data_IF_693664998286
#
_entry.id   IF_693664998286
#
_cell.length_a   1.000
_cell.length_b   1.000
_cell.length_c   1.000
_cell.angle_alpha   90.00
_cell.angle_beta   90.00
_cell.angle_gamma   90.00
#
_symmetry.space_group_name_H-M   'P 1'
#
loop_
_entity.id
_entity.type
_entity.pdbx_description
1 polymer ?
#
# COMPACT_ATOMS: atom_id res chain seq x y z
N UNK A 1 -7.62 8.29 33.46
CA UNK A 1 -7.05 9.52 33.06
C UNK A 1 -5.50 9.88 32.07
N UNK A 2 -5.05 8.73 32.21
CA UNK A 2 -3.80 9.07 31.67
C UNK A 2 -4.03 8.63 30.31
N UNK A 3 -4.67 7.81 30.05
CA UNK A 3 -4.92 6.82 28.49
C UNK A 3 -6.00 8.35 27.57
N UNK A 4 -6.82 9.11 28.34
CA UNK A 4 -7.78 10.40 27.66
C UNK A 4 -6.45 11.31 27.20
N UNK A 5 -5.35 11.52 28.42
CA UNK A 5 -4.45 12.87 27.95
C UNK A 5 -3.73 12.53 26.84
N UNK A 6 -3.35 10.83 26.48
CA UNK A 6 -2.25 10.34 25.21
C UNK A 6 -3.52 10.84 24.14
N UNK A 7 -4.82 10.41 23.69
CA UNK A 7 -5.25 10.43 23.10
C UNK A 7 -5.71 11.50 22.45
N UNK A 8 -6.16 13.21 23.51
CA UNK A 8 -5.83 13.87 22.83
C UNK A 8 -4.25 14.78 22.62
N UNK A 9 -3.12 14.54 22.99
CA UNK A 9 -2.43 14.47 22.07
C UNK A 9 -1.95 13.74 20.97
N UNK A 10 -2.34 12.53 20.94
CA UNK A 10 -2.30 12.44 19.60
C UNK A 10 -3.18 12.80 18.77
N UNK A 11 -4.29 12.93 18.93
CA UNK A 11 -5.58 13.94 17.98
C UNK A 11 -5.03 15.47 17.55
N UNK A 12 -4.57 16.10 18.60
CA UNK A 12 -3.64 17.31 18.25
C UNK A 12 -2.57 16.94 17.45
N UNK A 13 -1.58 16.04 17.50
CA UNK A 13 -0.56 15.67 16.71
C UNK A 13 -0.65 15.37 15.20
N UNK A 14 -1.69 15.13 14.61
CA UNK A 14 -2.13 14.31 13.52
C UNK A 14 -2.58 15.73 12.81
N UNK A 15 -2.90 17.08 12.94
CA UNK A 15 -3.18 18.57 12.60
C UNK A 15 -2.15 19.09 11.87
N UNK A 16 -1.09 18.98 12.06
CA UNK A 16 0.56 18.95 11.58
C UNK A 16 1.31 18.43 10.45
N UNK A 17 0.61 17.39 9.85
CA UNK A 17 0.95 16.40 9.29
C UNK A 17 0.20 16.47 7.78
N UNK A 18 1.07 16.82 6.58
CA UNK A 18 0.29 17.03 4.95
C UNK A 18 0.25 15.21 4.51
N UNK A 19 -0.34 14.93 4.76
CA UNK A 19 -1.01 13.38 4.24
C UNK A 19 -1.43 14.17 2.23
N UNK A 20 0.02 13.37 1.52
CA UNK A 20 -0.19 13.43 0.27
C UNK A 20 -0.72 12.31 -0.58
N UNK A 21 -1.31 12.31 -1.57
CA UNK A 21 -1.23 10.41 -2.35
C UNK A 21 -0.14 10.48 -2.97
N UNK A 22 0.43 9.42 -2.59
CA UNK A 22 1.90 9.05 -3.31
C UNK A 22 1.18 8.72 -4.47
N UNK A 23 1.90 8.69 -5.47
CA UNK A 23 1.77 7.49 -6.86
C UNK A 23 2.82 6.27 -6.50
N UNK A 24 2.57 5.30 -6.98
CA UNK A 24 0.97 4.69 -7.25
C UNK A 24 -0.01 4.68 -6.68
N UNK A 25 -1.40 5.44 -6.84
CA UNK A 25 -2.61 5.28 -5.69
C UNK A 25 -2.35 3.66 -5.03
N UNK A 26 -2.62 4.00 -4.14
CA UNK A 26 -2.81 2.42 -3.46
C UNK A 26 -4.52 2.68 -2.95
N UNK A 27 -5.30 1.11 -3.67
CA UNK A 27 -7.02 1.28 -3.08
C UNK A 27 -6.93 0.71 -1.90
N UNK A 28 -7.74 0.88 -0.67
CA UNK A 28 -8.35 0.15 0.48
C UNK A 28 -8.77 0.83 0.94
N UNK A 29 -10.54 0.49 1.54
CA UNK A 29 -11.47 1.04 2.82
C UNK A 29 -10.55 1.20 3.79
N UNK A 30 -9.69 0.30 4.40
CA UNK A 30 -9.58 0.34 5.63
C UNK A 30 -7.94 0.90 5.69
N UNK A 31 -7.21 1.35 4.65
CA UNK A 31 -6.02 2.41 4.15
C UNK A 31 -6.37 3.78 4.27
N UNK A 32 -7.83 3.87 4.14
CA UNK A 32 -8.61 5.14 3.76
C UNK A 32 -8.88 5.63 5.17
N UNK A 33 -9.62 4.74 5.64
CA UNK A 33 -9.93 5.00 7.06
C UNK A 33 -8.65 4.84 8.01
N UNK A 34 -7.90 4.75 7.83
CA UNK A 34 -6.56 4.82 8.46
C UNK A 34 -5.27 5.40 8.04
N UNK A 35 -6.10 6.68 7.49
CA UNK A 35 -5.38 7.65 6.40
C UNK A 35 -3.90 6.98 5.95
N UNK A 36 -4.32 6.12 5.03
CA UNK A 36 -3.16 5.96 3.98
C UNK A 36 -2.42 4.93 4.42
N UNK A 37 -2.33 4.48 5.62
CA UNK A 37 -1.17 3.87 5.95
C UNK A 37 -1.68 1.82 5.29
N UNK A 38 -0.77 1.06 5.32
CA UNK A 38 -0.69 0.11 5.15
C UNK A 38 0.19 -0.88 4.83
N UNK A 39 1.09 -0.45 4.87
CA UNK A 39 2.84 -1.15 4.65
C UNK A 39 2.51 -2.58 5.69
N UNK A 40 2.25 -2.00 6.77
CA UNK A 40 1.92 -3.31 7.89
C UNK A 40 0.91 -4.24 8.09
N UNK A 41 0.10 -4.08 6.96
CA UNK A 41 -1.21 -4.86 6.99
C UNK A 41 -0.70 -6.31 6.95
N UNK A 42 -1.05 -7.39 7.83
CA UNK A 42 -1.59 -8.88 7.53
C UNK A 42 -2.50 -9.59 7.45
N UNK A 43 -3.67 -8.89 6.56
CA UNK A 43 -4.91 -9.13 6.62
C UNK A 43 -4.96 -9.02 4.06
N UNK A 44 -6.16 -8.83 4.14
CA UNK A 44 -6.14 -9.28 2.53
C UNK A 44 -6.29 -7.99 1.99
N UNK A 45 -6.20 -6.69 2.57
CA UNK A 45 -5.88 -5.57 2.06
C UNK A 45 -4.16 -5.03 2.09
N UNK A 46 -3.66 -5.95 2.49
CA UNK A 46 -2.22 -5.49 2.77
C UNK A 46 -1.63 -6.14 1.24
N UNK A 47 -2.57 -6.77 0.34
CA UNK A 47 -2.29 -7.18 -1.19
C UNK A 47 -2.20 -5.63 -1.81
N UNK A 48 -2.88 -4.98 -1.89
CA UNK A 48 -2.62 -3.35 -2.47
C UNK A 48 -1.34 -2.87 -2.06
N UNK A 49 -0.71 -2.84 -1.09
CA UNK A 49 0.50 -2.10 -0.20
C UNK A 49 1.93 -2.95 -0.31
N UNK A 50 1.57 -4.22 0.93
CA UNK A 50 2.96 -4.88 1.24
C UNK A 50 2.83 -6.14 0.83
N UNK A 51 3.82 -6.90 -0.45
CA UNK A 51 3.49 -8.33 -1.14
C UNK A 51 3.65 -9.07 -0.26
N UNK A 52 4.62 -8.89 0.47
CA UNK A 52 4.67 -9.50 2.35
C UNK A 52 3.64 -9.81 2.57
N UNK A 53 2.81 -8.92 3.04
CA UNK A 53 1.21 -9.56 3.49
C UNK A 53 0.62 -10.46 3.20
N UNK A 54 1.13 -11.48 1.94
CA UNK A 54 0.37 -12.37 1.52
C UNK A 54 0.57 -13.75 1.96
N UNK A 55 1.88 -13.71 2.55
CA UNK A 55 2.42 -14.74 3.52
C UNK A 55 1.95 -14.67 4.84
N UNK A 56 1.02 -13.87 5.18
CA UNK A 56 0.10 -13.75 6.19
C UNK A 56 -1.48 -14.27 6.02
N UNK A 57 -1.91 -14.61 4.96
CA UNK A 57 -3.20 -15.52 5.10
C UNK A 57 -2.57 -17.27 4.84
N UNK A 58 -3.64 -18.13 5.49
CA UNK A 58 -3.19 -18.91 5.33
C UNK A 58 -4.67 -20.37 4.65
N UNK A 59 -6.20 -19.06 4.60
CA UNK A 59 -6.92 -19.36 3.11
C UNK A 59 -7.12 -18.52 2.49
N UNK A 60 -7.73 -19.22 0.94
CA UNK A 60 -8.05 -18.43 0.30
C UNK A 60 -8.61 -17.63 0.20
N UNK A 61 -8.53 -15.88 0.35
CA UNK A 61 -9.20 -14.87 0.52
C UNK A 61 -9.15 -13.41 -0.60
N UNK A 62 -10.39 -12.96 -0.63
CA UNK A 62 -10.39 -11.68 -1.61
C UNK A 62 -10.99 -10.82 -1.30
N UNK A 63 -10.53 -9.64 -1.71
CA UNK A 63 -10.99 -8.49 -1.39
C UNK A 63 -11.50 -7.40 -2.89
N UNK A 64 -12.43 -6.08 -2.66
CA UNK A 64 -12.92 -5.55 -3.42
C UNK A 64 -12.73 -4.38 -2.85
N UNK A 65 -12.33 -3.12 -3.80
CA UNK A 65 -12.43 -2.13 -3.05
C UNK A 65 -12.85 -0.81 -4.06
N UNK A 66 -13.74 -0.29 -4.07
CA UNK A 66 -13.92 1.22 -4.50
C UNK A 66 -13.80 2.76 -4.24
N UNK A 67 -13.10 3.50 -4.37
CA UNK A 67 -13.43 4.71 -4.19
C UNK A 67 -13.73 5.49 -5.24
N UNK A 68 -14.26 6.87 -4.33
CA UNK A 68 -14.75 8.30 -5.34
C UNK A 68 -14.09 9.66 -4.58
N UNK A 69 -12.70 10.42 -4.89
CA UNK A 69 -12.07 10.88 -4.45
C UNK A 69 -12.90 12.11 -3.81
N UNK A 70 -14.54 12.95 -4.04
CA UNK A 70 -15.71 13.32 -3.80
C UNK A 70 -16.97 13.23 -4.62
N UNK A 71 -17.92 13.43 -3.60
CA UNK A 71 -19.17 13.23 -4.19
C UNK A 71 -19.18 14.10 -5.61
N UNK A 72 -19.67 13.71 -6.94
CA UNK A 72 -19.85 14.12 -8.20
C UNK A 72 -18.39 14.27 -8.58
N UNK A 73 -16.96 13.12 -8.36
CA UNK A 73 -16.22 13.15 -9.33
C UNK A 73 -16.42 12.17 -10.01
N UNK A 74 -16.10 12.47 -11.55
CA UNK A 74 -15.56 11.39 -12.59
C UNK A 74 -14.65 10.22 -12.15
N UNK A 75 -13.81 10.73 -11.20
CA UNK A 75 -12.51 10.01 -11.35
C UNK A 75 -12.48 9.14 -10.45
N UNK A 76 -12.98 7.36 -10.70
CA UNK A 76 -13.06 6.58 -9.86
C UNK A 76 -11.55 5.66 -9.87
N UNK A 77 -11.76 4.92 -8.70
CA UNK A 77 -11.24 3.94 -8.51
C UNK A 77 -11.49 2.82 -7.86
N UNK A 78 -11.37 1.61 -8.52
CA UNK A 78 -11.33 0.41 -8.42
C UNK A 78 -9.79 -0.66 -8.14
N UNK A 79 -10.16 -1.55 -7.49
CA UNK A 79 -9.06 -2.57 -6.55
C UNK A 79 -9.95 -4.06 -6.56
N UNK A 80 -8.84 -5.24 -6.83
CA UNK A 80 -9.84 -6.34 -6.41
C UNK A 80 -8.15 -7.22 -6.34
N UNK A 81 -8.45 -7.46 -4.89
CA UNK A 81 -7.34 -8.49 -4.36
C UNK A 81 -7.98 -10.11 -4.35
N UNK A 82 -6.90 -11.18 -4.64
CA UNK A 82 -7.00 -12.69 -4.46
C UNK A 82 -5.37 -12.62 -3.91
N UNK A 83 -5.49 -13.76 -2.88
CA UNK A 83 -4.72 -14.61 -2.28
C UNK A 83 -4.74 -16.01 -2.58
N UNK A 84 -3.59 -16.83 -2.65
CA UNK A 84 -4.03 -17.95 -3.00
C UNK A 84 -2.72 -18.54 -1.70
N UNK A 85 -3.11 -19.21 -1.00
CA UNK A 85 -2.58 -19.74 0.11
C UNK A 85 -1.72 -20.99 -0.16
N UNK A 86 -0.59 -21.47 -0.36
CA UNK A 86 0.28 -22.86 -0.40
C UNK A 86 1.50 -22.91 0.51
N UNK A 87 1.89 -24.68 0.06
CA UNK A 87 2.70 -24.99 0.96
C UNK A 87 3.86 -24.45 0.98
N UNK A 88 4.42 -23.65 0.00
CA UNK A 88 5.80 -22.80 0.33
C UNK A 88 5.67 -21.16 0.39
N UNK A 89 3.97 -20.98 0.38
CA UNK A 89 4.08 -18.98 0.36
C UNK A 89 2.64 -19.11 0.25
N UNK A 90 2.49 -17.99 -0.21
CA UNK A 90 1.10 -17.19 -0.94
C UNK A 90 1.12 -16.74 -2.43
N UNK A 91 0.28 -16.74 -3.03
CA UNK A 91 0.18 -15.93 -4.31
C UNK A 91 -0.76 -15.05 -4.50
N UNK A 92 -0.21 -13.87 -4.39
CA UNK A 92 -1.56 -12.86 -4.85
C UNK A 92 -1.74 -12.49 -6.07
N UNK A 93 -3.13 -12.12 -6.14
CA UNK A 93 -3.10 -10.98 -7.79
C UNK A 93 -3.98 -9.59 -7.31
N UNK A 94 -3.26 -9.26 -7.66
CA UNK A 94 -3.80 -7.60 -7.17
C UNK A 94 -3.87 -6.38 -9.25
N UNK A 95 -5.41 -6.19 -8.92
CA UNK A 95 -5.87 -5.31 -10.19
C UNK A 95 -6.38 -4.21 -9.72
N UNK A 96 -5.85 -3.54 -10.66
CA UNK A 96 -6.33 -1.92 -10.13
C UNK A 96 -6.94 -0.97 -11.58
N UNK A 97 -7.43 -0.05 -11.10
CA UNK A 97 -8.02 0.73 -11.87
C UNK A 97 -7.86 2.00 -11.74
N UNK A 98 -7.77 3.04 -12.12
CA UNK A 98 -7.80 4.60 -11.66
C UNK A 98 -8.23 5.23 -12.52
N UNK A 99 -8.85 6.21 -12.40
CA UNK A 99 -9.37 7.20 -13.74
C UNK A 99 -10.35 7.66 -14.11
N UNK A 100 -10.25 8.18 -15.85
CA UNK A 100 -11.74 8.70 -16.27
C UNK A 100 -11.23 8.35 -17.67
N UNK A 101 -12.05 8.72 -18.56
CA UNK A 101 -12.18 8.17 -20.31
C UNK A 101 -11.18 9.27 -20.84
N UNK A 102 -10.76 10.33 -20.28
CA UNK A 102 -9.51 10.77 -21.31
C UNK A 102 -8.26 10.39 -20.71
N UNK A 103 -8.36 10.27 -19.54
CA UNK A 103 -7.21 9.29 -18.81
C UNK A 103 -7.21 8.51 -17.39
N UNK A 104 -6.43 7.11 -17.88
CA UNK A 104 -6.52 6.23 -16.89
C UNK A 104 -5.47 5.68 -16.20
N UNK A 105 -5.34 4.63 -15.31
CA UNK A 105 -4.02 3.91 -15.40
C UNK A 105 -4.48 2.90 -14.48
N UNK A 106 -3.97 1.50 -15.31
CA UNK A 106 -4.22 0.31 -15.23
C UNK A 106 -3.53 -0.75 -14.55
N UNK A 107 -3.48 -1.43 -13.63
CA UNK A 107 -1.79 -2.00 -12.65
C UNK A 107 -2.85 -3.52 -12.22
N UNK A 108 -1.85 -4.75 -13.38
CA UNK A 108 -2.09 -5.75 -13.10
C UNK A 108 -0.62 -6.27 -12.04
N UNK A 109 -0.81 -6.57 -10.95
CA UNK A 109 0.11 -7.23 -10.38
C UNK A 109 0.10 -8.94 -9.52
N UNK A 110 1.00 -9.11 -9.55
CA UNK A 110 1.43 -11.02 -9.57
C UNK A 110 2.56 -11.22 -8.16
N UNK A 111 1.73 -11.12 -7.27
CA UNK A 111 2.51 -10.80 -5.95
C UNK A 111 3.10 -12.70 -4.81
N UNK A 112 3.61 -12.85 -4.68
CA UNK A 112 4.11 -13.84 -4.32
C UNK A 112 4.84 -13.34 -2.42
N UNK A 113 4.16 -14.21 -1.43
CA UNK A 113 5.19 -13.68 -0.44
C UNK A 113 5.26 -14.79 0.62
N UNK A 114 6.07 -15.16 1.20
CA UNK A 114 6.50 -16.36 2.35
C UNK A 114 7.03 -15.84 3.92
N UNK A 115 6.61 -16.60 4.21
CA UNK A 115 7.24 -17.14 5.87
C UNK A 115 8.60 -17.12 5.96
N UNK A 116 9.70 -16.50 6.13
CA UNK A 116 11.05 -16.60 6.41
C UNK A 116 11.98 -17.00 7.08
N UNK A 117 11.06 -16.51 8.29
CA UNK A 117 11.54 -16.91 9.94
C UNK A 117 10.28 -16.70 10.40
N UNK A 118 10.17 -17.27 11.99
CA UNK A 118 9.10 -17.32 12.40
C UNK A 118 8.32 -15.84 13.21
N UNK A 119 8.97 -14.71 12.39
CA UNK A 119 8.60 -13.21 12.71
C UNK A 119 9.10 -12.39 11.55
N UNK A 120 8.83 -13.16 10.65
CA UNK A 120 9.87 -12.46 9.46
C UNK A 120 9.50 -12.92 8.16
N UNK A 121 8.35 -12.29 7.41
CA UNK A 121 7.71 -12.24 6.06
C UNK A 121 8.35 -11.76 5.20
N UNK A 122 8.49 -12.07 3.84
CA UNK A 122 9.44 -11.46 2.46
C UNK A 122 8.15 -11.30 1.50
N UNK A 123 8.21 -10.81 0.37
CA UNK A 123 7.19 -10.65 -0.37
C UNK A 123 7.68 -10.12 -1.79
N UNK A 124 7.71 -10.09 -2.90
CA UNK A 124 8.29 -9.95 -4.11
C UNK A 124 6.68 -9.60 -4.68
N UNK A 125 6.48 -8.30 -5.63
CA UNK A 125 5.38 -8.21 -7.09
C UNK A 125 5.89 -8.25 -8.43
N UNK A 126 5.30 -8.60 -9.60
CA UNK A 126 5.62 -8.22 -10.90
C UNK A 126 4.35 -7.70 -11.21
N UNK A 127 4.80 -6.41 -11.77
CA UNK A 127 3.57 -5.29 -11.98
C UNK A 127 3.67 -5.00 -13.69
N UNK A 128 2.32 -5.44 -14.21
CA UNK A 128 2.41 -4.45 -15.49
C UNK A 128 1.34 -3.32 -15.18
N UNK A 129 2.27 -2.31 -15.40
CA UNK A 129 1.11 -0.84 -15.58
C UNK A 129 1.10 -0.26 -16.87
N UNK A 130 -0.13 0.17 -17.01
CA UNK A 130 -0.81 0.50 -18.25
C UNK A 130 -1.07 2.44 -18.19
N UNK A 131 -0.84 3.27 -18.74
CA UNK A 131 -1.56 4.23 -18.69
C UNK A 131 -1.75 4.57 -20.04
N UNK A 132 -3.55 5.26 -20.08
CA UNK A 132 -4.24 5.49 -21.33
C UNK A 132 -4.45 6.80 -21.41
N UNK A 133 -4.30 7.80 -22.59
CA UNK A 133 -4.37 9.18 -22.44
C UNK A 133 -5.05 9.19 -23.75
N UNK A 134 -6.58 9.47 -23.75
CA UNK A 134 -7.45 9.84 -24.98
C UNK A 134 -6.75 10.63 -25.96
N UNK A 135 -6.58 10.11 -27.19
CA UNK A 135 -5.90 10.62 -28.38
C UNK A 135 -4.59 10.72 -28.45
N UNK A 136 -4.21 10.31 -27.23
CA UNK A 136 -2.27 10.11 -27.22
C UNK A 136 -1.96 8.59 -27.26
N UNK A 137 -3.03 7.93 -27.05
CA UNK A 137 -2.21 6.17 -26.93
C UNK A 137 -2.70 5.84 -25.66
N UNK A 138 -1.76 4.41 -25.48
CA UNK A 138 -1.53 3.66 -24.70
C UNK A 138 -0.04 3.41 -24.00
N UNK A 139 0.43 3.39 -22.63
CA UNK A 139 1.98 3.27 -22.79
C UNK A 139 1.80 2.05 -21.29
N UNK A 140 2.63 0.80 -21.88
CA UNK A 140 2.54 0.21 -20.28
C UNK A 140 4.47 0.46 -20.00
N UNK A 141 4.21 -0.19 -19.09
CA UNK A 141 5.92 -0.21 -18.13
C UNK A 141 5.72 -1.55 -17.13
N UNK A 142 7.11 -2.12 -16.92
CA UNK A 142 6.87 -3.70 -16.21
C UNK A 142 7.88 -3.00 -15.48
N UNK A 143 7.16 -3.63 -13.97
CA UNK A 143 8.25 -3.19 -13.02
C UNK A 143 7.62 -4.03 -11.90
N UNK A 144 8.63 -3.62 -11.03
CA UNK A 144 8.45 -4.80 -9.57
C UNK A 144 8.42 -4.76 -8.58
N UNK A 145 8.32 -4.82 -7.22
CA UNK A 145 7.99 -4.65 -6.21
C UNK A 145 8.72 -5.54 -4.84
N UNK A 146 9.37 -5.15 -4.06
CA UNK A 146 9.61 -5.92 -2.85
C UNK A 146 8.76 -5.87 -1.17
N UNK A 147 8.98 -6.72 -0.45
CA UNK A 147 8.07 -6.25 0.66
C UNK A 147 8.68 -7.09 1.89
N UNK A 148 8.60 -6.46 3.29
CA UNK A 148 8.91 -6.98 4.01
C UNK A 148 8.17 -6.77 5.41
N UNK A 149 7.88 -7.68 6.20
CA UNK A 149 7.16 -7.83 7.44
C UNK A 149 7.83 -8.17 8.69
N UNK A 150 7.82 -7.62 9.47
CA UNK A 150 8.55 -8.05 10.75
C UNK A 150 7.85 -7.87 11.85
N UNK A 151 7.60 -8.92 12.89
CA UNK A 151 7.00 -9.25 14.29
C UNK A 151 8.22 -8.27 15.11
N UNK A 152 7.88 -7.75 15.36
CA UNK A 152 9.28 -7.03 16.51
C UNK A 152 8.99 -8.05 17.64
N UNK A 153 7.43 -7.41 17.94
CA UNK A 153 7.30 -8.05 19.44
C UNK A 153 5.51 -8.47 19.44
N UNK A 154 4.90 -9.33 20.31
CA UNK A 154 3.55 -9.69 20.04
C UNK A 154 3.05 -8.86 19.89
N UNK A 155 3.09 -7.39 19.77
CA UNK A 155 1.96 -6.51 20.10
C UNK A 155 2.71 -5.18 18.83
N UNK A 156 4.05 -5.60 18.34
CA UNK A 156 4.73 -4.44 17.72
C UNK A 156 5.46 -4.77 16.19
N UNK A 157 4.97 -4.16 15.15
CA UNK A 157 5.54 -4.95 13.64
C UNK A 157 5.75 -3.49 12.91
N UNK A 158 6.82 -3.94 11.74
CA UNK A 158 7.11 -3.04 11.61
C UNK A 158 7.16 -3.63 9.76
N UNK A 159 6.90 -2.86 9.09
CA UNK A 159 6.89 -3.08 7.55
C UNK A 159 7.55 -2.10 6.66
N UNK A 160 8.34 -2.69 5.50
CA UNK A 160 9.18 -2.41 4.59
C UNK A 160 8.59 -2.74 3.06
N UNK A 161 8.50 -1.67 2.30
CA UNK A 161 8.07 -1.69 0.94
C UNK A 161 8.88 -0.95 -0.05
N UNK A 162 9.22 -1.37 -1.11
CA UNK A 162 9.93 -0.74 -2.48
C UNK A 162 9.13 -0.77 -3.57
N UNK A 163 8.62 -0.18 -4.00
CA UNK A 163 8.22 -0.14 -5.37
C UNK A 163 9.42 0.27 -6.91
N UNK A 164 8.58 -0.58 -7.60
CA UNK A 164 9.97 0.31 -8.85
C UNK A 164 11.59 0.91 -8.25
N UNK A 165 12.62 -0.39 -7.93
CA UNK A 165 13.67 0.08 -7.73
C UNK A 165 14.06 0.11 -8.50
N UNK A 166 13.93 -0.88 -10.01
CA UNK A 166 14.31 -0.06 -11.31
C UNK A 166 14.47 0.80 -11.78
N UNK A 167 15.02 1.63 -12.35
CA UNK A 167 14.55 3.23 -13.36
C UNK A 167 13.94 2.35 -14.93
N UNK A 168 12.67 2.11 -14.31
CA UNK A 168 11.85 1.96 -15.60
C UNK A 168 11.31 3.52 -16.47
N UNK A 169 12.55 3.25 -17.54
CA UNK A 169 11.36 4.82 -18.36
C UNK A 169 10.58 4.59 -18.75
N UNK A 170 9.56 5.54 -18.70
CA UNK A 170 8.23 4.93 -19.20
C UNK A 170 8.11 6.30 -19.97
N UNK A 171 6.39 7.41 -20.03
CA UNK A 171 6.05 8.01 -21.07
C UNK A 171 6.78 9.09 -21.44
N UNK A 172 7.60 9.28 -22.56
CA UNK A 172 8.15 10.49 -23.18
C UNK A 172 9.85 10.78 -22.14
N UNK A 173 10.28 9.45 -21.69
CA UNK A 173 11.60 9.56 -21.41
C UNK A 173 11.32 9.75 -18.99
N UNK A 174 10.01 10.06 -19.21
CA UNK A 174 9.80 10.43 -17.97
C UNK A 174 10.29 8.47 -17.10
N UNK A 175 11.14 8.76 -16.31
CA UNK A 175 11.14 7.70 -15.23
C UNK A 175 10.15 7.11 -14.43
N UNK A 176 9.64 5.68 -14.51
CA UNK A 176 8.47 5.77 -13.19
C UNK A 176 9.29 5.37 -11.94
N UNK A 177 8.58 6.67 -10.70
CA UNK A 177 8.89 6.84 -9.61
C UNK A 177 8.92 5.60 -8.77
N UNK A 178 10.57 5.65 -8.43
CA UNK A 178 10.71 4.74 -6.90
C UNK A 178 10.29 5.42 -5.76
N UNK A 179 9.58 4.30 -5.03
CA UNK A 179 8.96 4.70 -3.94
C UNK A 179 9.50 3.72 -2.25
N UNK A 180 10.15 4.35 -1.56
CA UNK A 180 9.97 3.44 0.01
C UNK A 180 9.08 3.98 0.53
N UNK A 181 8.74 2.98 1.25
CA UNK A 181 7.86 3.21 2.13
C UNK A 181 8.22 2.04 3.75
N UNK A 182 8.29 2.50 4.61
CA UNK A 182 8.28 2.43 6.10
C UNK A 182 7.22 2.48 7.04
N UNK A 183 6.88 1.33 7.96
CA UNK A 183 5.99 1.75 8.83
C UNK A 183 5.94 0.41 9.91
N UNK A 184 5.51 1.34 11.26
CA UNK A 184 5.35 -0.09 12.34
C UNK A 184 3.77 0.16 12.62
N UNK A 185 3.24 -0.44 12.92
CA UNK A 185 2.20 -1.18 13.74
C UNK A 185 2.45 -1.88 15.23
N UNK A 186 1.40 -0.84 16.22
CA UNK A 186 1.65 -1.50 17.73
C UNK A 186 -0.31 -1.51 17.38
N UNK A 187 -0.55 -3.10 17.88
CA UNK A 187 -1.70 -3.46 18.89
C UNK A 187 -1.82 -3.97 20.12
N UNK A 188 -1.82 -2.76 21.14
CA UNK A 188 -1.94 -3.15 21.86
C UNK A 188 -2.93 -3.94 22.66
N UNK A 189 -4.35 -4.31 22.05
CA UNK A 189 -5.16 -4.97 22.05
C UNK A 189 -6.03 -5.61 20.64
N UNK A 190 -6.69 -6.73 21.05
CA UNK A 190 -7.39 -7.00 19.69
C UNK A 190 -8.30 -5.64 19.33
N UNK A 191 -8.69 -4.94 20.52
CA UNK A 191 -9.61 -3.70 19.17
C UNK A 191 -9.04 -2.74 18.93
N UNK A 192 -7.45 -2.25 19.04
CA UNK A 192 -6.54 -0.83 18.90
C UNK A 192 -5.51 -1.61 18.47
N UNK A 193 -5.47 -0.50 16.69
CA UNK A 193 -4.62 -0.80 15.92
C UNK A 193 -3.92 0.47 15.57
N UNK A 194 -2.77 0.83 16.04
CA UNK A 194 -2.31 2.03 15.72
C UNK A 194 -0.86 1.96 14.57
N UNK A 195 -1.15 2.83 14.13
CA UNK A 195 -0.02 2.55 12.71
C UNK A 195 0.39 4.22 12.27
N UNK A 196 1.72 4.13 11.96
CA UNK A 196 2.46 5.17 11.48
C UNK A 196 3.25 4.54 10.30
N UNK A 197 3.37 5.76 9.48
CA UNK A 197 3.78 5.22 7.95
C UNK A 197 4.79 6.71 7.12
N UNK A 198 5.77 6.34 6.74
CA UNK A 198 6.97 7.08 6.19
C UNK A 198 6.65 6.43 4.69
N UNK A 199 6.51 7.71 3.58
CA UNK A 199 6.70 6.96 2.36
C UNK A 199 7.46 8.15 1.85
N UNK A 200 8.57 7.94 0.88
CA UNK A 200 9.81 8.44 0.11
C UNK A 200 9.79 8.14 -1.41
N UNK A 201 9.78 9.24 -2.06
CA UNK A 201 9.51 9.16 -3.43
C UNK A 201 11.23 9.41 -3.86
N UNK A 202 12.06 8.45 -4.15
CA UNK A 202 13.58 8.53 -4.27
C UNK A 202 13.87 9.30 -5.58
N UNK A 203 12.74 9.20 -6.67
CA UNK A 203 12.97 10.24 -7.89
C UNK A 203 13.08 11.47 -7.57
N UNK A 204 12.11 12.07 -6.49
CA UNK A 204 11.95 13.34 -6.70
C UNK A 204 12.80 14.26 -5.40
N UNK A 205 13.08 15.36 -5.67
CA UNK A 205 13.93 15.96 -4.55
C UNK A 205 13.51 16.61 -3.14
N UNK A 206 11.83 16.35 -3.62
CA UNK A 206 10.84 16.96 -2.69
C UNK A 206 9.75 16.15 -2.67
N UNK A 207 9.69 15.08 -1.70
CA UNK A 207 8.42 14.46 -1.34
C UNK A 207 8.75 13.47 0.37
N UNK A 208 8.24 13.95 0.92
CA UNK A 208 8.83 12.79 2.46
C UNK A 208 7.24 13.15 3.06
N UNK A 209 6.15 11.97 3.37
CA UNK A 209 5.06 11.83 3.92
C UNK A 209 5.18 11.48 4.77
N UNK A 210 4.66 12.00 6.37
CA UNK A 210 4.50 11.24 7.13
C UNK A 210 3.12 11.14 7.69
N UNK A 211 2.48 9.94 8.06
CA UNK A 211 1.71 9.75 8.61
C UNK A 211 1.44 9.25 9.60
N UNK A 212 0.51 9.71 10.70
CA UNK A 212 0.05 9.38 11.72
C UNK A 212 -1.48 9.19 11.83
N UNK A 213 -1.87 8.06 12.02
CA UNK A 213 -3.60 7.74 12.32
C UNK A 213 -3.61 6.47 13.52
N UNK A 214 -4.42 6.98 14.40
CA UNK A 214 -4.79 6.37 15.72
C UNK A 214 -6.36 5.66 14.75
N UNK A 215 -6.76 4.39 14.77
CA UNK A 215 -7.97 4.10 14.39
C UNK A 215 -8.37 2.94 15.67
N UNK A 216 -9.63 3.44 16.10
CA UNK A 216 -10.13 2.80 17.55
C UNK A 216 -10.92 1.42 16.94
#
# INVERSE_FOLDING_TARGET
MKTMYLIIILLLGSSLLTAQVGTPSVISAKSAGMGETGVTFSDINGIFHNPASTASLQSLSATLAAERYFLGSPIQTFGLGVVYPSGFGAFGLNLQYSGIDLFNTQKIGLSYGRILFDRLSIGAQFDAINIQIKDYGAKAALTFEAGLLADLTRNLRWGIHVFSPANVEWVDGTPLPTVFTTGIAYLPSEKTFLTMEVEKILTEQLGSKLVWIISF
#
